data_IF_682496183800
#
_entry.id   IF_682496183800
#
_cell.length_a   1.000
_cell.length_b   1.000
_cell.length_c   1.000
_cell.angle_alpha   90.00
_cell.angle_beta   90.00
_cell.angle_gamma   90.00
#
_symmetry.space_group_name_H-M   'P 1'
#
loop_
_entity.id
_entity.type
_entity.pdbx_description
1 polymer ?
#
# COMPACT_ATOMS: atom_id res chain seq x y z
N UNK A 1 10.02 45.83 -39.65
CA UNK A 1 8.93 45.09 -39.68
C UNK A 1 9.24 43.39 -38.88
N UNK A 2 8.38 43.71 -37.58
CA UNK A 2 9.27 43.14 -36.35
C UNK A 2 7.98 42.59 -35.80
N UNK A 3 6.92 41.40 -36.55
CA UNK A 3 5.80 41.17 -36.23
C UNK A 3 5.57 39.86 -36.65
N UNK A 4 6.52 38.97 -36.68
CA UNK A 4 6.52 37.00 -37.09
C UNK A 4 6.58 36.65 -35.90
N UNK A 5 7.29 37.21 -35.17
CA UNK A 5 8.16 35.79 -33.73
C UNK A 5 7.25 36.22 -32.94
N UNK A 6 6.13 36.76 -32.28
CA UNK A 6 5.15 36.71 -30.93
C UNK A 6 4.18 35.89 -31.05
N UNK A 7 3.94 34.98 -32.39
CA UNK A 7 3.11 34.03 -32.20
C UNK A 7 3.53 32.51 -31.84
N UNK A 8 4.67 32.54 -32.36
CA UNK A 8 5.09 31.09 -31.85
C UNK A 8 5.59 30.73 -30.06
N UNK A 9 5.48 31.51 -29.37
CA UNK A 9 5.34 31.27 -27.95
C UNK A 9 4.15 30.88 -27.25
N UNK A 10 2.66 30.95 -27.82
CA UNK A 10 1.72 31.03 -26.98
C UNK A 10 1.08 29.48 -27.41
N UNK A 11 1.53 28.52 -28.16
CA UNK A 11 1.16 27.43 -28.26
C UNK A 11 2.24 26.71 -27.76
N UNK A 12 3.27 26.62 -26.91
CA UNK A 12 4.41 26.02 -26.34
C UNK A 12 3.84 26.14 -24.56
N UNK A 13 2.67 26.52 -24.26
CA UNK A 13 2.31 26.48 -22.80
C UNK A 13 1.33 25.90 -22.28
N UNK A 14 0.40 24.75 -23.04
CA UNK A 14 -0.64 24.12 -22.73
C UNK A 14 -0.23 22.51 -22.90
N UNK A 15 0.83 22.47 -22.16
CA UNK A 15 1.80 20.91 -22.64
C UNK A 15 1.97 20.50 -20.91
N UNK A 16 2.51 20.94 -19.95
CA UNK A 16 2.62 20.48 -18.61
C UNK A 16 2.14 20.52 -17.38
N UNK A 17 1.17 19.02 -17.38
CA UNK A 17 0.80 19.06 -16.51
C UNK A 17 0.14 17.32 -16.41
N UNK A 18 0.82 16.95 -16.69
CA UNK A 18 1.03 14.98 -16.68
C UNK A 18 2.11 14.63 -15.81
N UNK A 19 2.57 15.08 -14.75
CA UNK A 19 3.76 14.82 -14.50
C UNK A 19 2.76 13.65 -13.23
N UNK A 20 3.14 12.16 -13.99
CA UNK A 20 2.63 10.82 -13.40
C UNK A 20 3.44 11.12 -12.37
N UNK A 21 3.00 10.79 -10.99
CA UNK A 21 3.77 10.91 -10.09
C UNK A 21 3.50 9.37 -9.79
N UNK A 22 4.43 8.78 -10.61
CA UNK A 22 4.49 7.21 -10.58
C UNK A 22 5.24 6.69 -9.03
N UNK A 23 4.10 7.27 -7.81
CA UNK A 23 4.64 6.96 -6.53
C UNK A 23 4.49 5.65 -6.04
N UNK A 24 5.88 5.34 -6.12
CA UNK A 24 5.79 3.57 -6.12
C UNK A 24 5.32 2.83 -4.97
N UNK A 25 3.94 2.22 -5.53
CA UNK A 25 2.83 1.68 -4.80
C UNK A 25 2.89 0.18 -4.49
N UNK A 26 4.44 0.27 -3.63
CA UNK A 26 4.64 -0.69 -2.47
C UNK A 26 4.10 -0.53 -1.73
N UNK A 27 3.62 -1.24 -0.15
CA UNK A 27 2.95 -1.54 1.10
C UNK A 27 4.01 -1.08 1.56
N UNK A 28 4.56 -1.92 2.61
CA UNK A 28 5.25 -1.91 4.19
C UNK A 28 5.88 -3.05 4.54
N UNK A 29 6.70 -3.59 4.18
CA UNK A 29 7.25 -4.50 4.88
C UNK A 29 7.54 -5.15 6.10
N UNK A 30 6.74 -7.04 6.83
CA UNK A 30 6.41 -6.94 7.56
C UNK A 30 7.69 -7.85 7.78
N UNK A 31 8.10 -8.20 9.19
CA UNK A 31 8.85 -9.12 9.69
C UNK A 31 8.88 -9.78 11.06
N UNK A 32 9.10 -11.01 10.79
CA UNK A 32 9.13 -11.60 12.04
C UNK A 32 9.78 -12.91 11.86
N UNK A 33 10.44 -13.15 13.02
CA UNK A 33 11.64 -14.26 13.40
C UNK A 33 12.64 -14.53 12.12
N UNK A 34 12.74 -13.12 12.17
CA UNK A 34 14.09 -12.67 11.21
C UNK A 34 13.59 -12.80 9.43
N UNK A 35 12.63 -13.32 9.37
CA UNK A 35 12.13 -13.16 7.71
C UNK A 35 10.89 -12.17 7.56
N UNK A 36 11.27 -11.80 6.05
CA UNK A 36 10.65 -10.33 5.87
C UNK A 36 10.02 -10.50 4.85
N UNK A 37 8.90 -9.80 4.82
CA UNK A 37 7.74 -9.98 3.21
C UNK A 37 6.95 -8.28 3.03
N UNK A 38 7.01 -7.91 1.64
CA UNK A 38 5.97 -7.17 1.64
C UNK A 38 4.23 -7.68 2.57
N UNK A 39 3.48 -6.57 3.04
CA UNK A 39 2.12 -7.11 3.10
C UNK A 39 1.57 -6.82 1.66
N UNK A 40 0.68 -8.05 1.68
CA UNK A 40 -0.07 -8.26 0.71
C UNK A 40 0.90 -8.87 -0.45
N UNK A 41 2.33 -9.82 0.10
CA UNK A 41 2.85 -10.38 -1.00
C UNK A 41 2.29 -11.72 -1.35
N UNK A 42 2.14 -12.53 -2.85
CA UNK A 42 1.38 -13.80 -2.75
C UNK A 42 2.62 -14.89 -2.09
N UNK A 43 3.65 -14.73 -1.34
CA UNK A 43 4.63 -15.80 -0.75
C UNK A 43 4.19 -16.67 -0.03
N UNK A 44 3.82 -18.00 -0.03
CA UNK A 44 3.57 -18.88 0.86
C UNK A 44 3.90 -18.39 2.09
N UNK A 45 5.29 -18.12 2.51
CA UNK A 45 5.75 -18.21 3.60
C UNK A 45 5.29 -17.12 4.28
N UNK A 46 5.05 -15.61 3.39
CA UNK A 46 3.88 -14.53 4.28
C UNK A 46 2.63 -15.31 4.79
N UNK A 47 2.02 -15.91 3.90
CA UNK A 47 0.59 -16.97 4.11
C UNK A 47 0.71 -17.14 5.56
N UNK A 48 1.47 -18.42 5.49
CA UNK A 48 1.52 -19.11 6.93
C UNK A 48 1.89 -18.25 7.86
N UNK A 49 2.76 -16.98 7.66
CA UNK A 49 3.07 -16.56 8.68
C UNK A 49 2.20 -15.38 9.69
N UNK A 50 0.90 -15.24 8.48
CA UNK A 50 -0.06 -14.07 9.11
C UNK A 50 -1.08 -14.71 8.55
N UNK A 51 -1.39 -15.60 8.03
CA UNK A 51 -2.30 -15.70 7.86
C UNK A 51 -3.33 -17.33 8.65
N UNK A 52 -2.12 -18.55 8.54
CA UNK A 52 -2.28 -19.66 9.14
C UNK A 52 -1.87 -19.60 10.60
N UNK A 53 -0.85 -18.94 10.86
CA UNK A 53 -0.82 -18.69 12.14
C UNK A 53 -2.13 -17.53 12.86
N UNK A 54 -3.10 -17.26 12.02
CA UNK A 54 -4.40 -16.37 12.33
C UNK A 54 -3.63 -15.25 12.74
N UNK A 55 -2.89 -14.42 12.30
CA UNK A 55 -2.36 -12.87 13.12
C UNK A 55 -2.87 -11.83 12.64
N UNK A 56 -2.86 -12.24 11.21
CA UNK A 56 -3.58 -11.09 10.45
C UNK A 56 -5.33 -10.49 10.95
N UNK A 57 -5.99 -11.73 11.09
CA UNK A 57 -7.80 -11.31 11.89
C UNK A 57 -7.01 -10.56 13.20
N UNK A 58 -6.30 -10.88 14.03
CA UNK A 58 -6.09 -10.71 15.59
C UNK A 58 -5.38 -9.12 14.83
N UNK A 59 -4.42 -8.69 14.34
CA UNK A 59 -4.38 -8.07 13.93
C UNK A 59 -4.41 -6.37 13.12
N UNK A 60 -6.07 -6.92 12.25
CA UNK A 60 -6.77 -6.14 11.85
C UNK A 60 -7.99 -5.83 12.84
N UNK A 61 -8.07 -6.57 13.88
CA UNK A 61 -9.38 -6.61 15.03
C UNK A 61 -8.92 -5.56 16.06
N UNK A 62 -7.47 -5.58 16.00
CA UNK A 62 -6.76 -3.91 16.55
C UNK A 62 -6.90 -3.20 16.03
N UNK A 63 -7.07 -2.98 15.27
CA UNK A 63 -7.39 -1.41 13.84
C UNK A 63 -8.69 -0.75 14.20
N UNK A 64 -8.66 0.39 13.90
CA UNK A 64 -9.75 1.21 14.36
C UNK A 64 -10.14 1.12 12.47
N UNK A 65 -9.91 0.41 11.63
CA UNK A 65 -10.11 0.36 10.32
C UNK A 65 -11.93 -0.06 10.13
N UNK A 66 -12.50 0.22 9.05
CA UNK A 66 -14.01 0.01 9.14
C UNK A 66 -13.90 -1.57 8.15
N UNK A 67 -15.03 -2.12 9.49
CA UNK A 67 -14.80 -3.65 8.91
C UNK A 67 -14.78 -4.12 7.68
N UNK A 68 -15.26 -3.23 6.54
CA UNK A 68 -15.26 -3.83 5.27
C UNK A 68 -13.99 -3.45 4.80
N UNK A 69 -12.99 -2.54 5.20
CA UNK A 69 -11.43 -2.40 4.74
C UNK A 69 -10.66 -3.79 5.76
N UNK A 70 -11.15 -3.99 6.86
CA UNK A 70 -10.67 -5.24 7.56
C UNK A 70 -11.01 -6.64 6.33
N UNK A 71 -12.51 -6.72 6.46
CA UNK A 71 -12.29 -7.85 5.76
C UNK A 71 -12.30 -8.18 4.17
N UNK A 72 -12.00 -6.49 3.74
CA UNK A 72 -11.04 -6.72 2.00
C UNK A 72 -9.52 -7.29 2.44
N UNK A 73 -8.76 -6.71 3.36
CA UNK A 73 -7.84 -6.87 4.10
C UNK A 73 -7.28 -8.42 3.70
N UNK A 74 -8.37 -8.79 4.83
CA UNK A 74 -8.55 -10.40 5.04
C UNK A 74 -8.15 -11.33 3.82
N UNK A 75 -9.48 -11.08 2.77
CA UNK A 75 -9.67 -11.80 1.68
C UNK A 75 -8.73 -11.66 1.26
N UNK A 76 -7.88 -10.40 0.45
CA UNK A 76 -6.93 -10.75 -0.32
C UNK A 76 -5.73 -11.16 0.23
N UNK A 77 -5.85 -11.22 1.27
CA UNK A 77 -4.36 -12.19 1.83
C UNK A 77 -4.40 -13.44 1.96
N UNK A 78 -5.59 -13.63 2.55
CA UNK A 78 -5.57 -14.66 3.60
C UNK A 78 -6.65 -16.00 2.96
N UNK A 79 -7.59 -15.67 1.36
CA UNK A 79 -8.53 -16.73 0.98
C UNK A 79 -7.80 -17.06 -0.43
N UNK A 80 -8.27 -17.65 -1.43
CA UNK A 80 -8.36 -18.21 -2.51
C UNK A 80 -8.50 -17.31 -3.17
N UNK A 81 -9.34 -15.90 -2.88
CA UNK A 81 -8.98 -14.57 -3.47
C UNK A 81 -7.93 -13.63 -3.26
N UNK A 82 -6.93 -14.18 -2.96
CA UNK A 82 -5.34 -13.51 -2.97
C UNK A 82 -5.02 -12.85 -4.42
N UNK A 83 -4.70 -11.30 -3.85
CA UNK A 83 -3.99 -10.37 -4.53
C UNK A 83 -3.42 -8.98 -4.41
N UNK A 84 -2.44 -9.30 -4.65
CA UNK A 84 -0.95 -8.38 -4.61
C UNK A 84 -1.48 -7.29 -4.52
N UNK A 85 -2.18 -7.03 -5.87
CA UNK A 85 -2.70 -5.85 -6.87
C UNK A 85 -4.41 -5.27 -5.73
N UNK A 86 -4.81 -5.75 -5.43
CA UNK A 86 -5.74 -5.05 -4.40
C UNK A 86 -5.51 -5.08 -3.40
N UNK A 87 -4.48 -5.95 -1.92
CA UNK A 87 -3.79 -5.28 -1.57
C UNK A 87 -3.22 -3.68 -1.58
N UNK A 88 -2.73 -3.50 -2.41
CA UNK A 88 -2.16 -2.49 -2.90
C UNK A 88 -2.84 -1.01 -3.09
N UNK A 89 -3.37 -1.83 -3.71
CA UNK A 89 -4.89 -0.38 -4.09
C UNK A 89 -6.09 -0.37 -2.99
N UNK A 90 -5.88 -0.57 -1.68
CA UNK A 90 -6.52 -0.75 -0.64
C UNK A 90 -5.35 -0.03 0.42
N UNK A 91 -4.33 -0.33 0.35
CA UNK A 91 -3.46 0.78 0.87
C UNK A 91 -3.57 2.08 0.52
N UNK A 92 -3.47 2.03 -1.08
CA UNK A 92 -3.00 3.50 -1.63
C UNK A 92 -4.25 4.17 -1.00
N UNK A 93 -5.70 3.49 -1.44
CA UNK A 93 -7.39 4.08 -0.81
C UNK A 93 -6.99 4.67 0.96
N UNK A 94 -6.12 4.36 1.99
CA UNK A 94 -6.17 4.86 3.23
C UNK A 94 -5.79 5.70 3.18
N UNK A 95 -6.15 6.35 4.51
CA UNK A 95 -5.86 7.65 4.81
C UNK A 95 -4.66 7.42 5.57
N UNK A 96 -3.58 8.69 5.70
CA UNK A 96 -2.11 8.45 6.26
C UNK A 96 -2.52 7.70 7.79
N UNK A 97 -3.48 8.18 8.46
CA UNK A 97 -4.12 7.52 9.53
C UNK A 97 -4.14 6.35 9.60
N UNK A 98 -4.56 5.74 9.15
CA UNK A 98 -5.31 4.40 9.13
C UNK A 98 -3.84 2.97 8.15
N UNK A 99 -3.38 4.28 6.98
CA UNK A 99 -2.04 3.57 7.13
C UNK A 99 -1.35 3.20 8.38
N UNK A 100 -1.03 4.45 9.66
CA UNK A 100 -0.36 4.22 10.80
C UNK A 100 -0.79 3.64 11.84
N UNK A 101 -2.08 3.21 11.87
CA UNK A 101 -2.98 2.39 12.57
C UNK A 101 -2.66 0.86 12.23
N UNK A 102 -2.71 0.69 11.08
CA UNK A 102 -2.61 -0.68 10.29
C UNK A 102 -1.18 -1.04 10.79
N UNK A 103 -0.04 -0.28 10.53
CA UNK A 103 1.21 -0.35 10.88
C UNK A 103 1.77 -0.73 12.29
N UNK A 104 0.97 -0.04 13.26
CA UNK A 104 0.99 -0.26 14.48
C UNK A 104 0.28 -1.08 15.64
N UNK A 105 -0.86 -1.78 14.51
CA UNK A 105 -1.37 -2.90 15.42
C UNK A 105 -0.40 -3.99 15.16
N UNK A 106 0.61 -4.01 13.57
CA UNK A 106 1.55 -5.62 13.58
C UNK A 106 2.29 -5.01 14.40
N UNK A 107 2.94 -4.03 15.18
CA UNK A 107 3.84 -4.01 16.07
C UNK A 107 3.58 -4.40 17.58
N UNK A 108 2.26 -4.23 17.83
CA UNK A 108 2.09 -4.52 18.41
C UNK A 108 1.17 -6.57 19.16
N UNK A 109 1.79 -6.72 17.62
CA UNK A 109 1.53 -8.52 17.67
C UNK A 109 2.70 -9.05 17.32
N UNK A 110 3.79 -8.30 17.77
CA UNK A 110 5.57 -8.71 17.30
C UNK A 110 5.93 -8.54 16.26
N UNK A 111 5.78 -7.70 15.63
CA UNK A 111 6.13 -7.60 13.80
C UNK A 111 7.12 -6.32 13.69
N UNK A 112 8.27 -6.17 13.27
CA UNK A 112 9.17 -5.43 13.04
C UNK A 112 8.49 -4.49 11.90
N UNK A 113 8.47 -3.47 11.40
CA UNK A 113 7.91 -2.93 10.46
C UNK A 113 8.42 -1.83 9.59
N UNK A 114 9.34 -2.03 8.64
CA UNK A 114 9.99 -1.45 7.74
C UNK A 114 9.26 -0.81 6.40
N UNK A 115 9.19 0.56 7.03
CA UNK A 115 8.62 1.57 5.32
C UNK A 115 9.67 1.81 4.55
N UNK A 116 9.94 1.45 3.16
CA UNK A 116 10.46 1.58 2.41
C UNK A 116 10.00 3.11 1.81
N UNK A 117 10.84 3.85 1.65
CA UNK A 117 10.88 5.28 1.15
C UNK A 117 10.76 4.99 -0.68
N UNK A 118 9.53 5.25 -0.75
CA UNK A 118 9.27 5.38 -2.73
C UNK A 118 8.90 6.72 -2.81
#
# INVERSE_FOLDING_TARGET
MKRTRMWLCMILAVGTLCLIIAGCSDTFMVTKDGKSYFFGSGKKELYNMICESGDLKKILDGTKLSQNLKDDLYKYNCTQSQSREKVKKLYAGMSSEQRRDLRLSFQVYGYDINLMAC
#
